data_IF_229104465059
#
_entry.id   IF_229104465059
#
_cell.length_a   1.000
_cell.length_b   1.000
_cell.length_c   1.000
_cell.angle_alpha   90.00
_cell.angle_beta   90.00
_cell.angle_gamma   90.00
#
_symmetry.space_group_name_H-M   'P 1'
#
loop_
_entity.id
_entity.type
_entity.pdbx_description
1 polymer ?
#
# COMPACT_ATOMS: atom_id res chain seq x y z
N UNK A 1 -2.33 8.55 4.13
CA UNK A 1 -1.23 9.70 3.94
C UNK A 1 -0.81 10.20 4.03
N UNK A 2 0.35 11.27 4.79
CA UNK A 2 0.72 11.98 5.25
C UNK A 2 0.42 13.36 3.93
N UNK A 3 0.43 14.89 4.75
CA UNK A 3 0.59 15.73 3.42
C UNK A 3 2.11 16.15 3.65
N UNK A 4 2.49 16.73 2.68
CA UNK A 4 3.99 17.05 2.19
C UNK A 4 4.00 17.87 2.88
N UNK A 5 3.43 18.67 3.82
CA UNK A 5 3.80 19.81 4.93
C UNK A 5 3.13 19.46 5.96
N UNK A 6 3.46 18.03 6.51
CA UNK A 6 2.93 17.65 7.65
C UNK A 6 3.87 17.81 8.27
N UNK A 7 5.01 18.18 8.92
CA UNK A 7 5.57 19.09 9.73
C UNK A 7 5.31 20.09 10.55
N UNK A 8 4.21 20.77 9.60
CA UNK A 8 3.82 22.30 10.11
C UNK A 8 2.53 21.99 10.47
N UNK A 9 1.62 21.07 9.72
CA UNK A 9 -0.16 21.54 9.31
C UNK A 9 -0.59 20.20 10.37
N UNK A 10 0.68 19.21 10.53
CA UNK A 10 -0.02 17.50 10.81
C UNK A 10 -1.29 17.26 9.97
N UNK A 11 -1.20 17.61 8.55
CA UNK A 11 -2.42 16.97 7.98
C UNK A 11 -2.35 15.75 7.53
N UNK A 12 -3.48 14.66 7.52
CA UNK A 12 -3.23 13.29 6.93
C UNK A 12 -4.44 13.16 6.04
N UNK A 13 -4.46 12.53 5.03
CA UNK A 13 -5.65 12.22 4.43
C UNK A 13 -5.69 10.67 4.37
N UNK A 14 -7.53 10.69 4.86
CA UNK A 14 -7.52 8.90 5.02
C UNK A 14 -8.48 8.99 3.41
N UNK A 15 -8.35 7.92 2.82
CA UNK A 15 -9.19 7.14 1.40
C UNK A 15 -10.35 6.10 2.14
N UNK A 16 -11.54 6.04 2.05
CA UNK A 16 -12.23 5.11 2.05
C UNK A 16 -13.01 4.19 0.66
N UNK A 17 -13.16 3.24 0.56
CA UNK A 17 -13.24 2.62 -0.37
C UNK A 17 -14.56 2.80 -0.99
N UNK A 18 -15.29 2.86 0.20
CA UNK A 18 -16.71 3.46 0.41
C UNK A 18 -17.40 4.59 0.86
N UNK A 19 -16.33 5.31 1.22
CA UNK A 19 -16.91 6.77 2.40
C UNK A 19 -16.12 7.57 1.99
N UNK A 20 -15.25 7.59 0.56
CA UNK A 20 -14.55 9.15 0.13
C UNK A 20 -13.31 9.12 0.45
N UNK A 21 -13.16 10.61 0.29
CA UNK A 21 -12.12 11.22 0.72
C UNK A 21 -11.88 12.06 1.89
N UNK A 22 -11.50 11.88 3.10
CA UNK A 22 -11.39 12.64 4.25
C UNK A 22 -9.90 12.92 4.54
N UNK A 23 -10.26 14.68 5.44
CA UNK A 23 -8.63 15.28 5.93
C UNK A 23 -8.89 15.66 7.20
N UNK A 24 -7.88 15.72 7.87
CA UNK A 24 -7.63 16.03 9.16
C UNK A 24 -6.28 16.77 9.39
N UNK A 25 -6.16 17.93 9.98
CA UNK A 25 -5.26 18.63 10.36
C UNK A 25 -5.20 18.79 11.77
N UNK A 26 -3.84 18.80 12.32
CA UNK A 26 -3.25 18.59 13.59
C UNK A 26 -4.29 17.16 14.18
N UNK A 27 -3.49 16.02 13.55
CA UNK A 27 -4.09 14.43 13.83
C UNK A 27 -3.62 14.19 15.08
N UNK A 28 -2.80 14.91 15.66
CA UNK A 28 -2.19 14.71 17.24
C UNK A 28 -2.71 15.19 17.96
N UNK A 29 -3.63 15.89 17.77
CA UNK A 29 -4.41 16.50 18.79
C UNK A 29 -6.11 15.89 18.75
N UNK A 30 -6.40 15.52 20.37
CA UNK A 30 -7.57 15.18 20.63
C UNK A 30 -8.63 15.87 20.41
N UNK A 31 -8.37 17.35 20.06
CA UNK A 31 -9.93 18.18 19.53
C UNK A 31 -10.16 18.32 17.77
N UNK A 32 -8.88 17.92 17.07
CA UNK A 32 -9.49 17.61 15.99
C UNK A 32 -10.20 16.42 15.16
N UNK A 33 -10.68 17.32 14.20
CA UNK A 33 -12.38 16.28 13.64
C UNK A 33 -11.77 15.75 12.08
N UNK A 34 -12.33 15.10 11.71
CA UNK A 34 -12.23 14.69 10.05
C UNK A 34 -12.98 15.19 9.26
N UNK A 35 -12.56 15.95 8.66
CA UNK A 35 -12.98 16.97 7.30
C UNK A 35 -13.35 15.85 6.00
N UNK A 36 -14.37 15.53 5.41
CA UNK A 36 -15.37 15.23 4.19
C UNK A 36 -14.75 16.19 3.52
N UNK A 37 -13.97 15.55 2.11
CA UNK A 37 -13.52 16.37 0.90
C UNK A 37 -14.66 16.61 -0.01
N UNK A 38 -14.75 15.51 -0.62
CA UNK A 38 -16.46 15.93 -1.44
C UNK A 38 -17.57 14.23 -1.26
N UNK A 39 -18.49 14.68 -1.00
CA UNK A 39 -19.45 13.68 -1.44
C UNK A 39 -20.25 14.10 -2.89
N UNK A 40 -19.82 14.72 -3.56
CA UNK A 40 -20.59 14.81 -5.18
C UNK A 40 -19.65 14.23 -6.12
N UNK A 41 -18.88 13.51 -5.95
CA UNK A 41 -18.20 12.94 -7.20
C UNK A 41 -18.92 11.66 -7.68
N UNK A 42 -17.92 11.16 -8.34
CA UNK A 42 -19.15 10.45 -9.36
C UNK A 42 -18.88 8.73 -8.79
N UNK A 43 -17.68 8.65 -8.31
CA UNK A 43 -17.65 7.53 -7.31
C UNK A 43 -17.28 8.13 -5.61
N UNK A 44 -17.18 7.45 -4.75
CA UNK A 44 -16.53 7.49 -3.57
C UNK A 44 -15.73 6.27 -3.30
N UNK A 45 -15.43 5.28 -4.28
CA UNK A 45 -14.40 4.46 -4.01
C UNK A 45 -12.67 4.50 -4.01
N UNK A 46 -12.18 5.08 -2.76
CA UNK A 46 -10.78 5.80 -3.34
C UNK A 46 -10.09 4.58 -2.69
N UNK A 47 -9.14 4.02 -3.19
CA UNK A 47 -8.56 2.90 -3.15
C UNK A 47 -6.69 3.31 -2.41
N UNK A 48 -6.15 4.75 -3.38
CA UNK A 48 -4.22 5.17 -3.27
C UNK A 48 -4.71 6.66 -3.18
N UNK A 49 -3.77 7.29 -1.94
CA UNK A 49 -4.10 8.72 -2.38
C UNK A 49 -2.25 9.23 -2.52
N UNK A 50 -1.70 9.90 -3.53
CA UNK A 50 -0.44 10.17 -3.35
C UNK A 50 -0.19 11.28 -3.95
N UNK A 51 0.55 12.17 -3.37
CA UNK A 51 1.49 13.57 -3.41
C UNK A 51 2.31 13.62 -4.33
N UNK A 52 2.36 14.70 -4.63
CA UNK A 52 3.75 14.91 -5.83
C UNK A 52 5.21 15.84 -4.91
N UNK A 53 6.10 14.94 -4.46
CA UNK A 53 6.92 15.44 -3.98
C UNK A 53 7.95 17.11 -5.08
N UNK A 54 7.59 17.02 -5.85
CA UNK A 54 7.49 18.04 -6.62
C UNK A 54 7.24 19.46 -6.23
N UNK A 55 5.55 18.92 -5.95
CA UNK A 55 4.61 19.89 -5.89
C UNK A 55 3.61 19.81 -4.33
N UNK A 56 3.75 20.50 -3.81
CA UNK A 56 2.57 20.30 -2.54
C UNK A 56 1.34 20.63 -2.53
N UNK A 57 0.94 20.94 -3.85
CA UNK A 57 -0.64 21.24 -3.87
C UNK A 57 -1.04 20.15 -4.99
N UNK A 58 -0.11 19.32 -5.14
CA UNK A 58 -0.05 18.53 -6.14
C UNK A 58 -0.97 17.03 -5.60
N UNK A 59 -1.89 16.81 -5.95
CA UNK A 59 -2.07 15.32 -5.09
C UNK A 59 -3.07 14.35 -6.46
N UNK A 60 -2.65 13.33 -6.52
CA UNK A 60 -3.52 12.65 -6.94
C UNK A 60 -4.08 11.03 -6.02
N UNK A 61 -5.73 10.63 -6.48
CA UNK A 61 -6.01 9.85 -6.26
C UNK A 61 -6.55 8.59 -7.38
N UNK A 62 -6.56 7.28 -6.32
CA UNK A 62 -7.27 6.43 -7.43
C UNK A 62 -8.06 5.73 -6.87
N UNK A 63 -9.16 5.72 -7.89
CA UNK A 63 -10.41 5.28 -7.75
C UNK A 63 -10.65 3.55 -8.47
N UNK A 64 -11.65 2.60 -7.20
CA UNK A 64 -11.86 1.71 -7.68
C UNK A 64 -11.26 0.15 -7.32
N UNK A 65 -12.43 -0.47 -6.63
CA UNK A 65 -11.87 -1.79 -5.37
C UNK A 65 -12.61 -2.87 -6.29
N UNK A 66 -11.53 -3.89 -6.58
CA UNK A 66 -11.70 -5.07 -7.93
C UNK A 66 -12.32 -6.67 -6.65
N UNK A 67 -11.55 -5.89 -5.48
CA UNK A 67 -11.75 -6.74 -4.06
C UNK A 67 -13.20 -6.99 -3.47
N UNK A 68 -13.51 -7.46 -2.76
CA UNK A 68 -14.60 -7.20 -1.65
C UNK A 68 -15.90 -6.88 -2.64
N UNK A 69 -16.48 -5.82 -2.48
CA UNK A 69 -17.61 -5.24 -3.36
C UNK A 69 -17.65 -5.26 -4.63
N UNK A 70 -16.50 -5.25 -5.53
CA UNK A 70 -16.00 -4.90 -7.60
C UNK A 70 -16.51 -3.94 -7.81
N UNK A 71 -15.96 -2.68 -6.32
CA UNK A 71 -16.68 -1.20 -7.15
C UNK A 71 -15.69 -0.85 -7.94
N UNK A 72 -16.56 -0.57 -9.57
CA UNK A 72 -15.68 0.32 -10.81
C UNK A 72 -15.70 1.95 -9.98
N UNK A 73 -14.24 2.29 -10.39
CA UNK A 73 -13.55 3.26 -10.63
C UNK A 73 -13.68 4.05 -11.65
N UNK A 74 -13.70 5.07 -11.84
CA UNK A 74 -13.43 6.06 -12.47
C UNK A 74 -12.26 7.23 -13.13
N UNK A 75 -11.03 6.03 -12.49
CA UNK A 75 -9.87 6.60 -12.53
C UNK A 75 -9.15 7.06 -11.76
N UNK A 76 -8.15 8.01 -12.21
CA UNK A 76 -6.93 9.06 -11.42
C UNK A 76 -7.75 10.35 -11.30
N UNK A 77 -8.37 10.99 -10.29
CA UNK A 77 -8.67 12.32 -10.03
C UNK A 77 -7.33 13.02 -9.43
N UNK A 78 -6.98 14.39 -9.82
CA UNK A 78 -5.95 15.33 -9.47
C UNK A 78 -6.69 16.49 -8.80
N UNK A 79 -5.64 17.11 -7.36
CA UNK A 79 -5.99 18.49 -7.35
C UNK A 79 -4.55 19.32 -7.60
N UNK A 80 -4.68 20.51 -7.91
CA UNK A 80 -3.51 21.23 -8.06
C UNK A 80 -3.47 22.54 -6.83
N UNK A 81 -4.36 22.76 -5.98
CA UNK A 81 -4.64 23.80 -4.73
C UNK A 81 -4.87 23.19 -3.30
N UNK A 82 -3.74 22.10 -3.28
CA UNK A 82 -3.66 21.35 -1.79
C UNK A 82 -4.91 20.48 -1.51
N UNK A 83 -6.18 20.22 -2.42
CA UNK A 83 -7.27 19.65 -2.13
C UNK A 83 -8.12 20.32 -1.79
N UNK A 84 -8.46 21.74 -2.72
CA UNK A 84 -9.28 22.43 -2.59
C UNK A 84 -10.43 22.22 -3.37
N UNK A 85 -10.27 22.08 -4.83
CA UNK A 85 -10.81 21.37 -5.81
C UNK A 85 -10.48 20.14 -6.49
N UNK A 86 -10.71 19.63 -6.72
CA UNK A 86 -10.84 18.18 -7.74
C UNK A 86 -10.81 17.77 -9.11
N UNK A 87 -10.14 17.32 -9.85
CA UNK A 87 -10.75 17.42 -11.36
C UNK A 87 -10.66 15.63 -11.64
N UNK A 88 -11.12 15.11 -12.40
CA UNK A 88 -11.23 13.73 -13.05
C UNK A 88 -9.96 13.80 -14.23
N UNK A 89 -9.43 12.82 -14.26
CA UNK A 89 -8.28 12.86 -15.78
C UNK A 89 -9.22 12.15 -16.52
N UNK A 90 -9.29 12.85 -17.60
CA UNK A 90 -10.19 12.25 -18.47
C UNK A 90 -9.73 10.65 -19.42
N UNK A 91 -8.00 11.48 -19.36
CA UNK A 91 -7.03 9.80 -19.86
C UNK A 91 -7.03 8.46 -18.94
N UNK A 92 -7.05 8.76 -17.65
CA UNK A 92 -7.18 7.72 -17.11
C UNK A 92 -8.94 6.61 -16.60
N UNK A 93 -9.94 7.28 -17.26
CA UNK A 93 -11.16 6.92 -17.25
C UNK A 93 -11.69 5.23 -17.24
N UNK A 94 -10.52 4.59 -18.16
CA UNK A 94 -10.48 3.20 -18.44
C UNK A 94 -9.63 2.86 -17.45
N UNK A 95 -9.30 3.48 -16.46
CA UNK A 95 -8.42 2.25 -14.93
C UNK A 95 -9.50 2.11 -14.02
N UNK A 96 -10.39 1.26 -13.95
CA UNK A 96 -11.63 0.64 -13.01
C UNK A 96 -11.14 0.34 -12.20
N UNK A 97 -10.25 -0.12 -11.79
CA UNK A 97 -9.66 -0.63 -10.38
C UNK A 97 -8.52 -0.22 -10.49
N UNK A 98 -7.90 0.29 -9.06
CA UNK A 98 -6.35 0.79 -8.94
C UNK A 98 -6.43 0.46 -7.86
N UNK A 99 -5.30 -0.44 -7.27
CA UNK A 99 -4.83 -0.59 -6.07
C UNK A 99 -3.65 0.28 -5.60
N UNK A 100 -3.36 0.96 -6.48
CA UNK A 100 -2.48 1.71 -5.95
C UNK A 100 -1.43 2.57 -6.30
N UNK A 101 -1.03 3.85 -6.35
CA UNK A 101 -0.43 5.87 -6.49
C UNK A 101 0.56 5.75 -6.05
N UNK A 102 1.79 5.72 -6.93
CA UNK A 102 2.92 6.82 -6.08
C UNK A 102 3.35 7.57 -6.97
N UNK A 103 3.82 8.75 -6.58
CA UNK A 103 4.28 9.65 -7.76
C UNK A 103 6.24 10.18 -7.37
N UNK A 104 7.12 9.89 -7.96
CA UNK A 104 8.23 9.60 -7.84
C UNK A 104 8.84 11.25 -8.55
N UNK A 105 9.80 11.89 -8.45
CA UNK A 105 10.39 12.65 -8.24
C UNK A 105 11.28 12.50 -9.73
N UNK A 106 11.07 12.53 -11.03
CA UNK A 106 12.33 12.73 -12.34
C UNK A 106 12.79 13.45 -12.43
N UNK A 107 13.87 14.22 -11.83
CA UNK A 107 14.47 15.63 -12.01
C UNK A 107 14.10 16.09 -12.51
N UNK A 108 13.11 16.81 -11.30
CA UNK A 108 12.21 17.71 -10.76
C UNK A 108 10.75 17.68 -11.47
N UNK A 109 10.31 16.46 -11.98
CA UNK A 109 9.15 16.18 -12.81
C UNK A 109 8.51 15.57 -12.00
N UNK A 110 6.74 15.60 -11.42
CA UNK A 110 6.69 14.24 -10.77
C UNK A 110 6.16 13.46 -11.67
N UNK A 111 6.64 12.16 -11.60
CA UNK A 111 6.47 11.37 -12.67
C UNK A 111 5.39 10.47 -11.99
N UNK A 112 4.19 9.87 -12.06
CA UNK A 112 2.78 9.32 -11.41
C UNK A 112 2.86 7.83 -11.95
N UNK A 113 2.89 7.09 -11.14
CA UNK A 113 2.91 5.40 -11.15
C UNK A 113 1.51 4.55 -10.61
N UNK A 114 0.59 4.19 -11.56
CA UNK A 114 -0.87 3.66 -11.29
C UNK A 114 -0.61 1.96 -11.46
N UNK A 115 -0.42 1.33 -10.55
CA UNK A 115 -0.91 -0.09 -10.72
C UNK A 115 -2.16 -0.33 -9.90
N UNK A 116 -2.38 -1.76 -10.79
CA UNK A 116 -4.09 -1.91 -10.75
C UNK A 116 -4.19 -3.43 -11.63
N UNK A 117 -5.13 -3.79 -11.39
CA UNK A 117 -5.50 -5.03 -12.20
C UNK A 117 -6.45 -4.96 -13.45
N UNK A 118 -6.55 -5.82 -14.07
CA UNK A 118 -7.61 -6.02 -14.94
C UNK A 118 -8.92 -6.97 -14.26
N UNK A 119 -10.07 -6.65 -15.03
CA UNK A 119 -11.35 -8.05 -14.91
C UNK A 119 -12.09 -7.91 -16.12
N UNK A 120 -12.51 -9.37 -16.39
CA UNK A 120 -13.19 -9.57 -17.35
C UNK A 120 -14.76 -9.36 -16.96
N UNK A 121 -15.41 -8.22 -17.31
CA UNK A 121 -16.88 -7.96 -17.68
C UNK A 121 -17.39 -8.09 -18.74
N UNK A 122 -18.66 -8.42 -18.33
CA UNK A 122 -19.50 -8.90 -20.00
C UNK A 122 -18.96 -8.90 -21.34
N UNK A 123 -17.94 -9.67 -21.44
CA UNK A 123 -17.07 -10.48 -22.40
C UNK A 123 -15.86 -9.07 -22.53
N UNK A 124 -15.59 -8.45 -21.74
CA UNK A 124 -15.10 -7.33 -22.20
C UNK A 124 -13.97 -7.11 -21.26
N UNK A 125 -12.19 -7.19 -21.12
CA UNK A 125 -11.38 -6.67 -20.29
C UNK A 125 -11.26 -5.77 -20.40
N UNK A 126 -11.81 -4.75 -18.97
CA UNK A 126 -11.73 -3.95 -18.32
C UNK A 126 -10.51 -3.18 -17.15
N UNK A 127 -10.14 -2.23 -17.09
CA UNK A 127 -9.26 -1.79 -15.89
C UNK A 127 -7.66 -1.27 -16.40
N UNK A 128 -7.03 -1.64 -15.62
CA UNK A 128 -4.99 -1.16 -15.59
C UNK A 128 -4.48 -2.64 -16.04
N UNK A 129 -3.36 -2.31 -17.53
CA UNK A 129 -2.47 -2.87 -17.86
C UNK A 129 -1.27 -2.74 -16.84
N UNK A 130 -1.00 -3.85 -16.08
CA UNK A 130 0.36 -3.66 -15.74
C UNK A 130 0.65 -2.12 -15.29
N UNK A 131 1.28 -1.68 -15.01
CA UNK A 131 2.15 -0.56 -14.13
C UNK A 131 2.08 0.88 -15.12
N UNK A 132 1.02 2.14 -15.17
CA UNK A 132 0.84 2.91 -16.19
C UNK A 132 1.80 3.94 -15.51
N UNK A 133 2.37 5.06 -16.38
CA UNK A 133 3.34 5.61 -16.28
C UNK A 133 2.98 6.79 -16.68
N UNK A 134 2.66 8.18 -16.38
CA UNK A 134 2.40 9.71 -16.55
C UNK A 134 3.94 10.32 -16.39
N UNK A 135 4.35 11.26 -17.49
CA UNK A 135 5.47 12.36 -17.01
C UNK A 135 4.99 13.74 -17.01
N UNK A 136 3.64 14.01 -17.90
CA UNK A 136 3.18 14.90 -18.24
C UNK A 136 1.85 15.56 -17.09
N UNK A 137 1.77 14.81 -15.77
CA UNK A 137 0.44 15.45 -14.48
C UNK A 137 -0.88 14.77 -14.76
N UNK A 138 -0.48 13.17 -15.92
CA UNK A 138 -1.93 12.14 -15.94
C UNK A 138 -2.81 12.69 -17.16
N UNK A 139 -2.00 13.62 -17.97
CA UNK A 139 -2.27 14.10 -19.53
C UNK A 139 -2.41 12.34 -20.47
N UNK A 140 -1.06 12.18 -20.57
CA UNK A 140 -1.26 10.43 -21.14
C UNK A 140 -0.39 9.62 -20.44
N UNK A 141 -0.38 8.74 -20.79
CA UNK A 141 -0.16 6.77 -19.66
C UNK A 141 0.59 6.36 -20.91
N UNK A 142 1.59 5.37 -20.00
CA UNK A 142 2.38 4.64 -20.99
C UNK A 142 2.63 3.72 -20.39
N UNK A 143 2.09 2.22 -20.30
CA UNK A 143 2.62 0.83 -19.70
C UNK A 143 4.10 0.53 -19.50
N UNK A 144 4.48 0.55 -18.60
CA UNK A 144 5.93 0.75 -18.48
C UNK A 144 6.32 -0.79 -17.88
N UNK A 145 5.31 -1.54 -17.13
CA UNK A 145 5.52 -2.74 -16.54
C UNK A 145 4.23 -3.47 -17.17
N UNK A 146 4.63 -4.00 -18.04
CA UNK A 146 3.33 -4.35 -19.05
C UNK A 146 3.05 -5.81 -18.97
N UNK A 147 2.81 -6.50 -20.42
CA UNK A 147 2.54 -7.72 -20.75
C UNK A 147 3.53 -9.08 -20.08
N UNK A 148 3.04 -10.20 -19.51
CA UNK A 148 3.50 -11.38 -19.36
C UNK A 148 3.66 -12.52 -20.33
N UNK A 149 2.00 -12.50 -21.40
CA UNK A 149 2.11 -12.50 -22.24
C UNK A 149 0.68 -12.38 -22.86
N UNK A 150 0.74 -12.89 -24.51
CA UNK A 150 -0.30 -11.66 -25.44
C UNK A 150 -1.78 -11.92 -24.45
N UNK A 151 -2.26 -10.62 -23.94
CA UNK A 151 -3.33 -10.36 -23.21
C UNK A 151 -2.96 -10.50 -21.65
N UNK A 152 -2.16 -10.89 -21.11
CA UNK A 152 -1.91 -11.31 -19.96
C UNK A 152 -1.07 -10.03 -18.83
N UNK A 153 -1.43 -9.46 -18.42
CA UNK A 153 -0.71 -8.25 -17.94
C UNK A 153 -0.17 -8.17 -16.04
N UNK A 154 0.69 -7.74 -15.68
CA UNK A 154 1.09 -7.82 -14.00
C UNK A 154 0.30 -7.14 -13.82
N UNK A 155 -0.57 -7.49 -12.74
CA UNK A 155 -1.75 -6.79 -11.67
C UNK A 155 -0.41 -6.26 -10.42
N UNK A 156 0.00 -5.08 -10.60
CA UNK A 156 0.46 -4.31 -9.56
C UNK A 156 -0.51 -4.04 -8.53
N UNK A 157 -0.03 -4.36 -7.25
CA UNK A 157 -0.80 -3.85 -5.99
C UNK A 157 -0.02 -3.18 -4.69
N UNK A 158 1.33 -2.98 -5.12
CA UNK A 158 2.42 -2.22 -4.12
C UNK A 158 3.33 -1.57 -5.02
N UNK A 159 3.41 -0.57 -4.48
CA UNK A 159 4.42 1.15 -4.87
C UNK A 159 5.15 1.27 -3.77
N UNK A 160 6.57 1.35 -3.74
CA UNK A 160 7.48 1.87 -3.15
C UNK A 160 8.41 2.67 -3.17
N UNK A 161 9.33 3.61 -2.96
CA UNK A 161 10.29 4.55 -3.35
C UNK A 161 11.25 4.31 -2.19
N UNK A 162 12.74 4.21 -2.49
CA UNK A 162 13.84 3.78 -1.52
C UNK A 162 14.26 5.38 -1.53
N UNK A 163 15.15 5.54 -0.53
CA UNK A 163 15.44 6.63 -0.38
C UNK A 163 16.73 7.20 -1.50
N UNK A 164 17.37 6.13 -2.65
CA UNK A 164 18.22 6.20 -3.70
C UNK A 164 16.98 6.76 -4.96
N UNK A 165 15.68 6.99 -4.85
CA UNK A 165 14.94 6.94 -5.44
C UNK A 165 14.62 5.78 -6.33
N UNK A 166 15.06 4.33 -6.08
CA UNK A 166 14.83 3.53 -6.82
C UNK A 166 12.94 3.21 -6.66
N UNK A 167 12.24 2.79 -7.79
CA UNK A 167 10.88 2.31 -7.78
C UNK A 167 11.07 0.88 -7.60
N UNK A 168 10.28 0.30 -6.65
CA UNK A 168 9.84 -1.07 -6.05
C UNK A 168 8.45 -1.32 -6.48
N UNK A 169 7.92 -2.29 -6.80
CA UNK A 169 6.79 -2.97 -7.24
C UNK A 169 6.25 -4.21 -6.70
N UNK A 170 5.33 -4.34 -6.04
CA UNK A 170 4.74 -5.59 -5.93
C UNK A 170 3.95 -6.04 -6.95
N UNK A 171 3.69 -7.49 -7.15
CA UNK A 171 2.19 -7.81 -7.77
C UNK A 171 1.89 -8.70 -6.79
N UNK A 172 0.60 -9.37 -7.80
CA UNK A 172 -0.19 -10.08 -7.47
C UNK A 172 -0.86 -11.31 -8.64
N UNK A 173 -1.45 -12.47 -8.20
CA UNK A 173 -1.55 -13.30 -9.45
C UNK A 173 -3.08 -12.35 -9.87
N UNK A 174 -2.75 -12.39 -11.36
CA UNK A 174 -4.11 -11.29 -11.82
C UNK A 174 -5.01 -12.52 -12.75
N UNK A 175 -6.00 -11.75 -13.35
CA UNK A 175 -7.49 -12.52 -13.84
C UNK A 175 -7.22 -13.86 -14.80
N UNK A 176 -6.18 -13.98 -15.22
CA UNK A 176 -5.66 -15.17 -16.13
C UNK A 176 -4.77 -16.11 -15.27
N UNK A 177 -4.69 -16.10 -13.86
CA UNK A 177 -3.79 -16.87 -13.25
C UNK A 177 -2.34 -16.75 -13.11
N UNK A 178 -1.74 -15.44 -13.81
CA UNK A 178 -0.26 -15.08 -14.17
C UNK A 178 0.24 -13.88 -13.61
N UNK A 179 1.37 -13.91 -13.26
CA UNK A 179 2.20 -12.35 -12.76
C UNK A 179 2.12 -12.70 -10.78
N UNK A 180 1.66 -13.53 -10.06
CA UNK A 180 1.80 -13.73 -9.04
C UNK A 180 2.64 -13.91 -8.09
N UNK A 181 3.39 -13.08 -6.96
CA UNK A 181 4.58 -13.23 -5.89
C UNK A 181 5.81 -13.11 -6.92
N UNK A 182 5.93 -11.56 -7.56
CA UNK A 182 7.20 -11.30 -7.89
C UNK A 182 6.77 -9.89 -7.58
N UNK A 183 8.42 -9.45 -7.09
CA UNK A 183 8.94 -8.18 -7.00
C UNK A 183 9.49 -7.74 -8.08
N UNK A 184 9.55 -6.29 -8.52
CA UNK A 184 10.67 -5.53 -9.34
C UNK A 184 11.18 -4.53 -9.01
N UNK A 185 11.70 -4.36 -9.17
CA UNK A 185 12.59 -2.78 -9.12
C UNK A 185 13.13 -1.74 -10.46
N UNK A 186 13.25 -0.51 -10.54
CA UNK A 186 13.75 0.10 -11.56
C UNK A 186 14.05 1.52 -11.40
N UNK A 187 15.81 1.57 -11.70
CA UNK A 187 15.88 2.99 -11.20
C UNK A 187 15.47 4.07 -12.00
N UNK A 188 15.23 3.73 -13.54
CA UNK A 188 15.06 4.63 -14.78
C UNK A 188 13.43 4.77 -14.15
N UNK A 189 12.80 4.44 -13.99
CA UNK A 189 11.11 4.23 -14.22
C UNK A 189 10.74 3.83 -15.95
N UNK A 190 11.57 2.90 -15.92
CA UNK A 190 11.26 2.57 -18.11
C UNK A 190 11.47 0.93 -17.62
N UNK A 191 12.63 0.46 -17.57
CA UNK A 191 13.16 -0.63 -17.36
C UNK A 191 12.96 -1.26 -15.37
N UNK A 192 12.12 -2.38 -15.84
CA UNK A 192 11.69 -3.58 -14.68
C UNK A 192 12.68 -4.62 -14.63
N UNK A 193 13.17 -4.59 -13.58
CA UNK A 193 14.08 -6.06 -13.62
C UNK A 193 13.77 -6.90 -11.97
N UNK A 194 13.33 -7.81 -12.43
CA UNK A 194 12.89 -8.76 -11.28
C UNK A 194 14.08 -9.53 -10.30
N UNK A 195 13.21 -9.11 -9.36
CA UNK A 195 14.29 -9.94 -7.88
C UNK A 195 14.05 -11.52 -7.94
N UNK A 196 15.50 -11.60 -7.65
CA UNK A 196 15.71 -13.11 -7.90
C UNK A 196 15.71 -13.91 -5.98
N UNK A 197 14.05 -14.39 -5.52
CA UNK A 197 13.83 -14.54 -4.24
C UNK A 197 13.81 -15.85 -3.99
N UNK A 198 14.85 -16.73 -4.59
CA UNK A 198 14.85 -18.19 -4.89
C UNK A 198 13.22 -19.13 -5.24
N UNK A 199 13.83 -20.22 -4.90
CA UNK A 199 12.69 -21.51 -5.43
C UNK A 199 11.56 -21.17 -4.40
N UNK A 200 11.02 -19.58 -4.69
CA UNK A 200 9.71 -19.74 -3.86
C UNK A 200 8.68 -20.56 -4.15
N UNK A 201 7.05 -21.10 -3.63
CA UNK A 201 5.85 -21.82 -4.01
C UNK A 201 5.23 -21.16 -4.85
N UNK A 202 3.97 -21.52 -5.41
CA UNK A 202 2.92 -20.83 -5.89
C UNK A 202 2.57 -19.88 -5.02
N UNK A 203 2.98 -18.26 -5.32
CA UNK A 203 2.32 -16.97 -4.35
C UNK A 203 1.45 -16.45 -5.27
N UNK A 204 0.98 -16.03 -4.56
CA UNK A 204 -0.68 -14.70 -4.95
C UNK A 204 -0.28 -13.23 -4.83
N UNK A 205 0.08 -12.65 -3.84
CA UNK A 205 -0.01 -11.26 -3.22
C UNK A 205 1.25 -11.33 -2.96
N UNK A 206 1.78 -9.93 -2.82
CA UNK A 206 3.32 -9.65 -2.35
C UNK A 206 3.35 -8.70 -1.86
N UNK A 207 3.25 -8.22 -0.80
CA UNK A 207 3.42 -7.24 -0.06
C UNK A 207 5.42 -6.95 0.37
N UNK A 208 6.01 -5.76 -0.25
CA UNK A 208 7.44 -5.39 0.27
C UNK A 208 7.21 -3.49 0.41
N UNK A 209 8.38 -3.80 1.61
CA UNK A 209 8.46 -2.47 2.14
C UNK A 209 9.97 -1.98 2.29
N UNK A 210 10.57 -0.90 2.11
CA UNK A 210 11.99 -0.70 1.68
C UNK A 210 12.40 0.48 3.33
N UNK A 211 13.11 -0.17 3.55
CA UNK A 211 13.41 1.14 5.21
C UNK A 211 14.15 2.30 4.43
N UNK A 212 13.41 3.12 5.33
CA UNK A 212 13.54 4.87 4.96
C UNK A 212 15.05 5.14 5.37
N UNK A 213 15.88 4.53 6.60
CA UNK A 213 17.07 5.00 6.77
C UNK A 213 18.04 3.91 5.70
N UNK A 214 17.98 2.61 5.19
CA UNK A 214 18.54 2.16 4.68
C UNK A 214 18.24 1.63 3.09
N UNK A 215 18.65 2.04 1.87
CA UNK A 215 17.89 1.75 0.86
C UNK A 215 18.16 0.36 0.89
N UNK A 216 18.95 -0.30 0.96
CA UNK A 216 19.67 -1.47 0.88
C UNK A 216 18.75 -2.93 1.94
N UNK A 217 18.20 -2.19 2.92
CA UNK A 217 16.86 -3.17 3.12
C UNK A 217 16.19 -3.46 3.29
N UNK A 218 15.17 -4.57 2.33
CA UNK A 218 13.87 -4.40 1.82
C UNK A 218 13.28 -5.46 2.76
N UNK A 219 12.19 -5.50 2.94
CA UNK A 219 11.53 -6.92 3.39
C UNK A 219 10.37 -7.42 2.76
N UNK A 220 10.33 -8.39 2.66
CA UNK A 220 8.46 -8.81 1.47
C UNK A 220 8.04 -10.10 2.01
N UNK A 221 7.03 -10.11 1.93
CA UNK A 221 5.84 -10.98 2.53
C UNK A 221 5.08 -11.92 1.70
N UNK A 222 4.88 -12.88 1.17
CA UNK A 222 4.43 -13.29 0.20
C UNK A 222 3.21 -14.65 0.57
N UNK A 223 2.32 -14.18 0.30
CA UNK A 223 0.40 -15.16 0.48
C UNK A 223 0.78 -16.10 -0.53
N UNK A 224 0.43 -17.38 -0.13
CA UNK A 224 0.38 -18.43 -0.57
C UNK A 224 -0.74 -18.71 -1.37
N UNK A 225 -1.11 -18.82 -2.87
CA UNK A 225 -1.81 -18.64 -3.89
C UNK A 225 -2.45 -20.17 -2.98
N UNK A 226 -2.64 -20.79 -2.69
CA UNK A 226 -3.73 -22.11 -2.22
C UNK A 226 -4.10 -21.57 -0.75
N UNK A 227 -3.93 -21.09 0.17
CA UNK A 227 -4.28 -21.10 1.06
C UNK A 227 -4.57 -19.65 1.32
N UNK A 228 -3.99 -18.88 1.25
CA UNK A 228 -4.45 -17.18 0.99
C UNK A 228 -3.34 -16.64 2.42
N UNK A 229 -2.57 -17.47 3.32
CA UNK A 229 -2.03 -16.88 4.56
C UNK A 229 -0.54 -16.39 4.09
N UNK A 230 -0.44 -15.87 4.51
CA UNK A 230 1.75 -15.64 4.31
C UNK A 230 1.83 -16.51 5.43
N UNK A 231 3.19 -17.20 3.87
CA UNK A 231 4.19 -18.58 4.41
C UNK A 231 5.31 -18.31 4.24
N UNK A 232 6.08 -16.75 3.56
CA UNK A 232 7.09 -16.44 3.57
C UNK A 232 7.53 -15.08 4.20
N UNK A 233 8.02 -14.82 5.08
CA UNK A 233 8.84 -13.65 4.90
C UNK A 233 10.37 -13.72 4.71
N UNK A 234 10.74 -12.08 4.13
CA UNK A 234 12.67 -12.24 4.17
C UNK A 234 12.69 -10.97 4.28
N UNK A 235 13.89 -11.08 4.21
CA UNK A 235 14.68 -9.49 4.28
C UNK A 235 16.28 -9.77 3.66
N UNK A 236 15.99 -8.56 2.66
CA UNK A 236 17.61 -8.13 2.40
C UNK A 236 18.36 -7.31 2.83
N UNK A 237 19.28 -7.15 2.82
CA UNK A 237 20.65 -6.31 3.03
C UNK A 237 21.33 -5.81 2.47
N UNK A 238 21.32 -6.18 0.87
CA UNK A 238 21.94 -5.80 -0.01
C UNK A 238 21.04 -5.75 -1.33
N UNK A 239 20.07 -4.72 -1.44
CA UNK A 239 19.38 -4.13 -1.74
C UNK A 239 18.71 -5.14 -2.99
N UNK A 240 18.01 -5.62 -2.31
CA UNK A 240 17.25 -6.82 -2.76
C UNK A 240 18.05 -8.32 -3.88
N UNK A 241 19.46 -7.98 -3.73
CA UNK A 241 20.06 -9.37 -4.34
C UNK A 241 20.25 -10.23 -3.90
N UNK A 242 20.37 -10.70 -2.61
CA UNK A 242 19.97 -11.47 -1.90
C UNK A 242 18.84 -11.53 -1.05
N UNK A 243 18.26 -12.50 -0.16
CA UNK A 243 17.38 -13.05 0.95
C UNK A 243 17.15 -13.47 1.92
N UNK A 244 17.44 -13.41 3.16
CA UNK A 244 17.12 -14.59 4.28
C UNK A 244 15.70 -14.57 4.72
N UNK A 245 15.38 -16.01 4.75
CA UNK A 245 13.90 -15.61 5.30
C UNK A 245 13.90 -15.79 6.80
N UNK A 246 12.89 -15.22 6.87
CA UNK A 246 12.59 -14.71 8.52
C UNK A 246 11.27 -15.57 9.28
N UNK A 247 11.52 -15.47 10.50
CA UNK A 247 9.74 -16.13 10.96
C UNK A 247 9.14 -15.67 10.55
N UNK A 248 7.59 -15.98 10.67
CA UNK A 248 6.20 -15.72 10.82
C UNK A 248 5.40 -15.12 12.06
N UNK A 249 5.31 -13.97 12.09
CA UNK A 249 4.42 -13.44 13.72
C UNK A 249 3.05 -14.76 13.57
N UNK A 250 2.55 -15.03 14.91
CA UNK A 250 1.54 -16.09 14.89
C UNK A 250 0.49 -15.09 15.52
N UNK A 251 -0.61 -15.66 16.07
CA UNK A 251 -1.55 -15.19 16.83
C UNK A 251 -1.76 -16.27 18.13
N UNK A 252 -2.32 -16.07 18.81
CA UNK A 252 -2.65 -17.17 19.70
C UNK A 252 -2.86 -18.39 19.53
N UNK A 253 -3.70 -18.39 18.18
CA UNK A 253 -4.66 -19.70 17.63
C UNK A 253 -3.48 -20.32 16.50
N UNK A 254 -2.55 -19.78 16.20
CA UNK A 254 -1.57 -19.70 15.64
C UNK A 254 -1.83 -19.49 14.32
N UNK A 255 -2.62 -18.43 14.07
CA UNK A 255 -2.73 -17.90 12.33
C UNK A 255 -1.65 -16.88 12.18
N UNK A 256 -1.04 -16.92 11.44
CA UNK A 256 0.00 -15.81 10.18
C UNK A 256 -0.54 -14.16 10.63
N UNK A 257 0.18 -13.21 10.95
CA UNK A 257 -0.64 -11.86 11.92
C UNK A 257 -1.12 -11.90 11.87
N UNK A 258 -2.42 -12.57 12.71
CA UNK A 258 -3.33 -12.48 12.82
C UNK A 258 -4.62 -12.91 12.10
N UNK A 259 -4.61 -13.64 10.89
CA UNK A 259 -5.38 -13.82 9.83
C UNK A 259 -5.99 -15.06 9.42
N UNK A 260 -7.32 -15.19 10.01
CA UNK A 260 -7.52 -16.29 10.78
C UNK A 260 -8.31 -17.28 9.03
N UNK A 261 -8.73 -16.30 8.15
CA UNK A 261 -9.46 -16.69 7.19
C UNK A 261 -8.52 -16.77 5.78
N UNK A 262 -7.30 -16.72 5.84
CA UNK A 262 -6.28 -16.59 4.63
C UNK A 262 -6.89 -15.89 3.34
N UNK A 263 -6.90 -14.62 3.77
CA UNK A 263 -7.64 -13.51 3.14
C UNK A 263 -6.52 -12.16 2.86
N UNK A 264 -5.11 -12.19 3.48
CA UNK A 264 -3.91 -11.34 2.96
C UNK A 264 -3.99 -10.52 1.17
N UNK A 265 -4.79 -11.69 0.62
CA UNK A 265 -5.15 -11.08 -0.55
C UNK A 265 -5.89 -9.55 -0.33
N UNK A 266 -6.80 -9.39 0.47
CA UNK A 266 -7.89 -8.29 1.08
C UNK A 266 -6.75 -7.36 1.97
N UNK A 267 -6.66 -7.99 2.74
CA UNK A 267 -5.99 -7.22 4.18
C UNK A 267 -4.74 -7.58 4.51
N UNK A 268 -4.05 -6.29 4.86
CA UNK A 268 -2.48 -6.76 5.42
C UNK A 268 -1.92 -5.37 5.25
N UNK A 269 -0.20 -5.33 6.04
CA UNK A 269 0.35 -4.28 5.65
C UNK A 269 1.27 -4.99 5.67
N UNK A 270 2.90 -4.62 5.60
CA UNK A 270 4.52 -4.72 6.47
C UNK A 270 4.98 -3.05 6.51
N UNK A 271 5.09 -2.83 7.24
CA UNK A 271 6.09 -1.75 7.31
C UNK A 271 7.24 -1.49 8.47
N UNK A 272 7.95 -1.06 7.42
CA UNK A 272 9.40 -1.14 8.25
C UNK A 272 10.11 0.48 8.83
N UNK A 273 10.75 0.22 10.30
CA UNK A 273 10.23 1.44 10.79
C UNK A 273 11.44 2.33 10.28
N UNK A 274 11.60 3.79 10.40
CA UNK A 274 12.13 4.53 9.18
C UNK A 274 13.41 5.11 9.82
N UNK A 275 14.00 4.69 11.18
CA UNK A 275 15.03 4.65 12.20
C UNK A 275 15.75 3.57 12.89
N UNK A 276 15.20 2.22 12.50
CA UNK A 276 15.65 0.89 12.76
C UNK A 276 15.39 0.28 11.72
N UNK A 277 16.30 -0.08 11.30
CA UNK A 277 15.95 -1.31 10.16
C UNK A 277 15.42 -2.70 10.34
N UNK A 278 15.27 -2.89 11.86
CA UNK A 278 15.47 -3.97 12.48
C UNK A 278 14.10 -4.66 13.36
N UNK A 279 13.42 -2.95 12.82
CA UNK A 279 11.96 -3.17 13.84
C UNK A 279 11.25 -2.88 12.40
N UNK A 280 10.06 -3.75 12.26
CA UNK A 280 9.02 -3.67 11.70
C UNK A 280 7.72 -4.27 12.01
N UNK A 281 6.90 -4.30 11.38
CA UNK A 281 5.39 -3.96 11.76
C UNK A 281 4.67 -4.81 10.79
N UNK A 282 4.05 -6.08 10.81
CA UNK A 282 2.67 -6.69 9.82
C UNK A 282 1.75 -6.98 10.64
N UNK A 283 0.45 -6.77 9.46
CA UNK A 283 -0.92 -6.89 9.77
C UNK A 283 -1.64 -8.03 9.13
N UNK A 284 -2.40 -9.00 9.55
CA UNK A 284 -3.62 -9.46 8.72
C UNK A 284 -4.88 -8.75 9.16
N UNK A 285 -5.54 -9.35 9.27
CA UNK A 285 -7.36 -9.43 9.44
C UNK A 285 -7.46 -8.73 10.89
N UNK A 286 -6.52 -9.29 12.00
CA UNK A 286 -7.10 -9.21 13.41
C UNK A 286 -6.27 -8.57 14.30
N UNK A 287 -5.16 -8.61 13.95
CA UNK A 287 -4.04 -8.12 14.79
C UNK A 287 -2.94 -7.41 13.97
N UNK A 288 -2.05 -6.99 14.73
CA UNK A 288 -0.61 -6.20 14.87
C UNK A 288 0.13 -6.55 15.21
N UNK A 289 1.63 -6.90 14.63
CA UNK A 289 2.79 -7.74 15.07
C UNK A 289 3.62 -6.65 15.05
N UNK A 290 4.67 -6.93 16.23
CA UNK A 290 5.62 -5.68 16.22
C UNK A 290 7.22 -6.86 16.29
N UNK A 291 8.44 -6.86 15.57
CA UNK A 291 9.40 -7.53 15.99
C UNK A 291 10.36 -6.25 16.00
N UNK A 292 11.30 -6.24 16.69
CA UNK A 292 12.50 -5.61 16.45
C UNK A 292 13.68 -6.04 16.11
N UNK A 293 13.90 -7.38 15.73
CA UNK A 293 15.11 -7.93 15.70
C UNK A 293 14.98 -8.79 14.19
N UNK A 294 14.35 -8.06 13.45
CA UNK A 294 14.26 -8.20 11.58
C UNK A 294 13.63 -9.29 11.45
N UNK A 295 12.22 -9.90 12.18
CA UNK A 295 11.55 -10.96 12.09
C UNK A 295 11.79 -12.27 12.13
N UNK A 296 12.95 -12.19 13.38
CA UNK A 296 13.06 -13.51 14.35
C UNK A 296 12.10 -13.81 15.35
N UNK A 297 11.89 -13.08 16.12
CA UNK A 297 10.79 -12.37 17.18
C UNK A 297 9.95 -11.76 16.59
N UNK A 298 8.62 -12.02 17.13
CA UNK A 298 6.94 -11.24 17.12
C UNK A 298 6.37 -11.33 18.21
N UNK A 299 6.15 -10.09 18.27
CA UNK A 299 5.32 -9.78 19.68
C UNK A 299 3.72 -8.57 19.02
N UNK A 300 2.95 -9.20 19.03
CA UNK A 300 1.29 -9.18 18.88
C UNK A 300 0.92 -7.75 19.75
N UNK A 301 0.41 -6.70 19.44
CA UNK A 301 0.64 -5.32 20.10
C UNK A 301 -0.94 -5.01 19.81
N UNK A 302 -1.80 -5.53 19.29
CA UNK A 302 -3.20 -5.19 18.98
C UNK A 302 -4.49 -6.20 19.52
N UNK A 303 -5.74 -5.83 19.67
CA UNK A 303 -6.56 -6.52 19.96
C UNK A 303 -7.63 -5.99 19.35
N UNK A 304 -8.72 -7.04 18.71
CA UNK A 304 -9.74 -6.28 17.54
C UNK A 304 -11.10 -6.86 18.57
N UNK A 305 -11.21 -7.92 19.43
CA UNK A 305 -12.29 -8.30 20.10
C UNK A 305 -12.90 -6.94 20.96
N UNK A 306 -12.05 -5.71 21.25
CA UNK A 306 -12.61 -4.83 22.25
C UNK A 306 -12.11 -4.15 23.67
N UNK A 307 -12.43 -3.76 23.90
CA UNK A 307 -12.24 -3.63 25.64
C UNK A 307 -12.23 -4.56 26.54
N UNK A 308 -11.28 -4.84 27.46
CA UNK A 308 -11.24 -6.16 28.46
C UNK A 308 -10.47 -7.27 28.65
N UNK A 309 -9.54 -6.99 27.29
CA UNK A 309 -8.17 -7.87 26.46
C UNK A 309 -7.15 -7.19 26.96
N UNK A 310 -6.06 -7.70 27.51
CA UNK A 310 -4.47 -7.43 27.95
C UNK A 310 -3.87 -6.30 26.69
N UNK A 311 -4.06 -6.44 25.66
CA UNK A 311 -3.81 -5.51 24.78
C UNK A 311 -4.85 -4.68 24.39
N UNK A 312 -4.12 -3.01 23.60
CA UNK A 312 -5.13 -2.39 22.85
C UNK A 312 -5.37 -2.72 21.95
N UNK A 313 -6.82 -2.20 22.26
CA UNK A 313 -7.67 -2.43 20.56
C UNK A 313 -7.79 -1.56 19.62
N UNK A 314 -7.54 -2.07 18.78
CA UNK A 314 -7.58 -1.90 17.09
C UNK A 314 -8.53 -2.66 16.41
N UNK A 315 -9.42 -1.67 15.62
CA UNK A 315 -10.55 -2.65 14.65
C UNK A 315 -9.28 -3.58 13.74
N UNK A 316 -9.91 -4.24 13.60
CA UNK A 316 -10.15 -5.32 12.65
C UNK A 316 -9.47 -5.06 10.90
N UNK A 317 -9.26 -6.02 9.98
CA UNK A 317 -9.04 -5.93 8.64
C UNK A 317 -8.19 -4.23 8.16
N UNK A 318 -7.03 -5.06 8.67
CA UNK A 318 -5.42 -3.83 8.11
C UNK A 318 -5.46 -3.68 6.78
N UNK A 319 -5.24 -2.17 6.47
CA UNK A 319 -4.92 -1.77 4.82
C UNK A 319 -3.78 -1.93 4.55
N UNK A 320 -3.49 -0.47 5.98
CA UNK A 320 -2.19 0.27 5.63
C UNK A 320 -1.65 0.91 6.91
N UNK A 321 -0.10 0.90 7.37
CA UNK A 321 0.77 1.58 7.76
C UNK A 321 1.56 2.60 7.22
N UNK A 322 1.63 4.11 8.35
CA UNK A 322 2.29 5.39 7.84
C UNK A 322 2.99 5.83 9.33
N UNK A 323 4.41 5.28 8.89
CA UNK A 323 5.06 5.90 10.12
C UNK A 323 5.70 7.97 9.95
N UNK A 324 5.08 8.19 11.38
CA UNK A 324 5.33 9.67 11.53
C UNK A 324 6.86 9.95 12.03
N UNK A 325 7.00 9.37 12.64
CA UNK A 325 8.93 8.57 13.11
C UNK A 325 7.91 6.75 13.98
N UNK A 326 9.44 6.78 14.57
CA UNK A 326 9.22 5.24 15.30
C UNK A 326 8.31 5.21 16.29
N UNK A 327 7.53 6.48 17.02
CA UNK A 327 7.32 5.89 18.15
C UNK A 327 5.60 6.83 17.88
N UNK A 328 5.64 7.63 16.50
CA UNK A 328 4.00 8.07 16.22
C UNK A 328 3.73 7.63 15.19
N UNK A 329 2.73 6.81 14.65
CA UNK A 329 2.55 6.01 13.70
C UNK A 329 1.00 5.51 13.46
N UNK A 330 0.67 5.39 12.07
CA UNK A 330 -0.92 5.37 11.81
C UNK A 330 -0.98 4.15 11.60
N UNK A 331 -2.60 3.75 11.50
CA UNK A 331 -2.59 2.37 10.90
C UNK A 331 -4.56 2.78 10.34
N UNK A 332 -4.57 2.51 9.47
CA UNK A 332 -5.84 2.30 8.60
C UNK A 332 -6.52 0.95 8.74
N UNK A 333 -8.01 0.75 8.87
CA UNK A 333 -8.86 -0.80 9.11
C UNK A 333 -10.04 -0.13 8.63
N UNK A 334 -10.61 -1.38 8.68
CA UNK A 334 -12.10 -0.70 8.60
C UNK A 334 -12.80 -0.01 9.41
N UNK A 335 -12.18 0.20 10.23
CA UNK A 335 -12.56 0.65 11.74
C UNK A 335 -12.49 2.22 11.92
N UNK A 336 -11.64 2.89 10.76
CA UNK A 336 -10.88 4.26 10.66
C UNK A 336 -9.65 4.14 10.69
N UNK A 337 -9.19 5.31 11.39
CA UNK A 337 -7.43 5.49 11.43
C UNK A 337 -7.34 5.57 12.66
N UNK A 338 -6.32 4.58 12.94
CA UNK A 338 -5.74 4.94 14.49
C UNK A 338 -4.57 5.13 14.82
N UNK A 339 -3.99 6.14 15.63
CA UNK A 339 -2.53 6.49 15.93
C UNK A 339 -2.02 5.91 17.15
N UNK A 340 -1.04 5.77 17.47
CA UNK A 340 0.06 4.89 18.25
C UNK A 340 1.04 6.30 18.53
N UNK A 341 1.39 6.79 19.60
CA UNK A 341 2.44 7.68 19.97
C UNK A 341 3.47 7.17 20.87
N UNK A 342 3.44 6.14 21.18
CA UNK A 342 4.42 5.10 21.75
C UNK A 342 5.29 3.57 21.02
N UNK A 343 4.95 3.44 19.79
CA UNK A 343 5.46 2.50 19.36
C UNK A 343 4.87 1.19 19.29
N UNK A 344 3.48 1.31 19.26
CA UNK A 344 2.47 0.76 19.63
C UNK A 344 1.80 -0.09 20.83
N UNK A 345 2.20 0.86 21.95
CA UNK A 345 1.93 0.28 23.14
C UNK A 345 0.51 0.56 23.78
N UNK A 346 0.19 1.46 22.79
CA UNK A 346 -1.27 2.04 23.16
C UNK A 346 -2.02 2.82 21.70
N UNK A 347 -3.16 2.80 21.52
CA UNK A 347 -3.33 3.34 20.22
C UNK A 347 -5.01 3.83 20.56
N UNK A 348 -4.86 5.32 19.60
CA UNK A 348 -5.77 6.21 19.96
C UNK A 348 -6.92 6.31 18.70
#
# INVERSE_FOLDING_TARGET
MLDTNYNSNKKVWAAGVSGGLWSITNIESSGSEWTKVSDFWDTLNITSVATDPTDANIIYIGTGEKRGMGLKGFGVWKTTDGGSTWNQLSSSTGFKWIDTIIVRDEGGVGAVYVGGGRSLSQGEYTGINGLQKSTDGGATWTEVLGEITTNSSHHVTDLEIDSNNRLIVGTRTNTFGDGGGQIFYSDDGAVFTPYTIGALGSFDRTFVDVSPSDPNVLYAMFENASTGYITWLGKSEDAGVTWTQKSIGLDENGNPFGDYQGSMDYWGFLGVDPNDTNTIYAAGAQSIHKSTDSGENWTEISEWRGTGFSLPYVHADHHNIIFIDSNNILVSNDGGVFLTQDGGNTFT
#
